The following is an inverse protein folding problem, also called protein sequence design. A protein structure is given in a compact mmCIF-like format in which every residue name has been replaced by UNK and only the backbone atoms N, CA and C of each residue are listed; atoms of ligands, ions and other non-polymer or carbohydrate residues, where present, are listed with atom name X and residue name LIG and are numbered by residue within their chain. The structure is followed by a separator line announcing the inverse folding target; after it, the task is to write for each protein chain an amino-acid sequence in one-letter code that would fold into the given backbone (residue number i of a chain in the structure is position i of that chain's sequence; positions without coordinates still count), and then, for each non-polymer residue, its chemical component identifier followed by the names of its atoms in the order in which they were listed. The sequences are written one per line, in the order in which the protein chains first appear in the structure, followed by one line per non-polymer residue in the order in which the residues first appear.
data_IF_789450471818
#
_entry.id   IF_789450471818
#
_cell.length_a   1.000
_cell.length_b   1.000
_cell.length_c   1.000
_cell.angle_alpha   90.00
_cell.angle_beta   90.00
_cell.angle_gamma   90.00
#
_symmetry.space_group_name_H-M   'P 1'
#
loop_
_entity.id
_entity.type
_entity.pdbx_description
1 polymer ?
#
# COMPACT_ATOMS: atom_id res chain seq x y z
N UNK A 1 4.80 16.78 10.60
CA UNK A 1 3.95 16.28 9.59
C UNK A 1 3.39 15.07 10.39
N UNK A 2 2.24 14.63 9.99
CA UNK A 2 1.36 13.25 10.45
C UNK A 2 1.68 12.02 9.84
N UNK A 3 1.51 10.89 10.67
CA UNK A 3 1.94 9.83 9.72
C UNK A 3 1.20 9.25 8.55
N UNK A 4 -0.02 10.15 8.35
CA UNK A 4 -0.88 9.93 7.33
C UNK A 4 0.15 10.70 5.90
N UNK A 5 0.84 11.72 5.81
CA UNK A 5 1.00 12.55 4.81
C UNK A 5 2.55 11.57 4.51
N UNK A 6 3.41 10.80 5.87
CA UNK A 6 4.25 9.68 5.22
C UNK A 6 4.21 8.69 4.95
N UNK A 7 2.90 8.05 5.05
CA UNK A 7 2.25 7.11 4.30
C UNK A 7 1.79 7.23 2.63
N UNK A 8 1.27 8.33 2.33
CA UNK A 8 0.86 8.99 1.21
C UNK A 8 1.72 9.11 0.69
N UNK A 9 3.27 9.57 0.77
CA UNK A 9 4.45 9.66 0.15
C UNK A 9 5.23 8.46 -0.22
N UNK A 10 5.10 7.48 0.46
CA UNK A 10 5.43 6.53 0.15
C UNK A 10 4.91 5.32 -0.96
N UNK A 11 3.63 5.95 -0.93
CA UNK A 11 2.45 5.46 -1.91
C UNK A 11 2.53 5.67 -2.93
N UNK A 12 2.69 7.03 -3.10
CA UNK A 12 2.75 7.97 -4.39
C UNK A 12 4.12 7.90 -4.89
N UNK A 13 5.52 7.15 -4.06
CA UNK A 13 6.72 7.02 -4.22
C UNK A 13 6.90 5.43 -4.97
N UNK A 14 6.46 4.80 -4.37
CA UNK A 14 6.18 3.07 -5.06
C UNK A 14 5.20 3.36 -6.19
N UNK A 15 4.38 4.05 -6.29
CA UNK A 15 3.65 3.90 -7.50
C UNK A 15 4.23 4.65 -8.91
N UNK A 16 5.12 5.56 -8.53
CA UNK A 16 5.67 6.08 -9.44
C UNK A 16 7.21 5.42 -10.09
N UNK A 17 8.07 4.40 -8.95
CA UNK A 17 9.10 3.74 -9.38
C UNK A 17 8.35 2.11 -9.89
N UNK A 18 7.11 2.22 -10.40
CA UNK A 18 6.65 0.95 -10.52
C UNK A 18 5.74 0.65 -11.17
N UNK A 19 5.49 1.31 -12.44
CA UNK A 19 4.45 1.41 -13.30
C UNK A 19 3.76 -0.02 -13.87
N UNK A 20 4.94 -1.06 -13.67
CA UNK A 20 4.24 -1.97 -14.24
C UNK A 20 4.28 -3.24 -13.16
N UNK A 21 3.68 -2.60 -11.73
CA UNK A 21 3.18 -3.91 -10.80
C UNK A 21 2.11 -4.05 -11.03
N UNK A 22 2.24 -5.57 -11.40
CA UNK A 22 0.80 -6.04 -10.88
C UNK A 22 0.14 -5.72 -9.88
N UNK A 23 -0.97 -5.64 -9.98
CA UNK A 23 -1.68 -4.73 -8.60
C UNK A 23 -1.70 -6.08 -7.79
N UNK A 24 -1.09 -6.76 -6.68
CA UNK A 24 -1.12 -7.24 -6.27
C UNK A 24 -2.49 -7.10 -4.84
N UNK A 25 -2.98 -8.26 -4.93
CA UNK A 25 -4.16 -7.85 -4.00
C UNK A 25 -3.72 -7.29 -2.44
N UNK A 26 -4.64 -6.64 -1.87
CA UNK A 26 -4.01 -6.31 -0.60
C UNK A 26 -4.68 -6.80 0.39
N UNK A 27 -4.14 -7.23 1.30
CA UNK A 27 -4.76 -7.94 2.34
C UNK A 27 -5.95 -7.48 3.10
N UNK A 28 -6.94 -8.30 3.07
CA UNK A 28 -8.68 -7.50 3.80
C UNK A 28 -8.63 -8.13 5.36
N UNK A 29 -9.74 -7.40 5.73
CA UNK A 29 -9.86 -7.60 7.67
C UNK A 29 -9.87 -9.27 7.76
N UNK A 30 -10.40 -9.81 6.55
CA UNK A 30 -11.11 -11.23 6.65
C UNK A 30 -9.75 -12.01 6.65
N UNK A 31 -8.28 -11.71 6.05
CA UNK A 31 -7.28 -12.30 5.54
C UNK A 31 -6.87 -12.59 6.85
N UNK A 32 -7.16 -11.06 7.88
CA UNK A 32 -6.17 -11.23 9.38
C UNK A 32 -7.27 -12.03 10.22
N UNK A 33 -8.61 -11.82 10.05
CA UNK A 33 -9.31 -12.59 10.87
C UNK A 33 -9.20 -14.17 11.05
N UNK A 34 -8.32 -14.95 9.89
CA UNK A 34 -8.48 -16.07 9.33
C UNK A 34 -7.05 -16.61 10.08
N UNK A 35 -6.31 -15.99 10.73
CA UNK A 35 -5.21 -16.33 11.40
C UNK A 35 -5.40 -16.75 13.24
#
# INVERSE_FOLDING_TARGET
MTIGMCLDYISEYIELQNPQKEKVRKANQKDYDSF
#
